data_IF_730264970913
#
_entry.id   IF_730264970913
#
_cell.length_a   1.000
_cell.length_b   1.000
_cell.length_c   1.000
_cell.angle_alpha   90.00
_cell.angle_beta   90.00
_cell.angle_gamma   90.00
#
_symmetry.space_group_name_H-M   'P 1'
#
loop_
_entity.id
_entity.type
_entity.pdbx_description
1 polymer ?
#
# COMPACT_ATOMS: atom_id res chain seq x y z
N UNK A 1 37.27 -42.11 2.98
CA UNK A 1 37.62 -41.09 3.56
C UNK A 1 36.35 -40.51 3.48
N UNK A 2 35.32 -40.45 3.95
CA UNK A 2 33.76 -39.91 3.59
C UNK A 2 34.02 -38.00 3.90
N UNK A 3 33.56 -37.74 3.48
CA UNK A 3 34.06 -35.63 3.28
C UNK A 3 32.28 -35.17 3.29
N UNK A 4 32.16 -35.64 4.73
CA UNK A 4 30.99 -34.87 5.38
C UNK A 4 30.88 -33.06 4.88
N UNK A 5 30.57 -32.70 4.49
CA UNK A 5 30.37 -31.52 4.19
C UNK A 5 29.00 -30.76 4.75
N UNK A 6 29.57 -30.59 5.88
CA UNK A 6 28.03 -29.54 7.28
C UNK A 6 28.00 -28.21 6.18
N UNK A 7 26.71 -27.87 5.30
CA UNK A 7 26.33 -26.49 5.18
C UNK A 7 25.83 -26.04 6.71
N UNK A 8 26.27 -25.07 7.02
CA UNK A 8 26.02 -23.97 8.01
C UNK A 8 25.51 -22.93 6.90
N UNK A 9 24.30 -23.01 7.23
CA UNK A 9 23.40 -22.18 6.94
C UNK A 9 23.63 -21.31 7.82
N UNK A 10 24.43 -20.00 7.68
CA UNK A 10 24.28 -18.92 8.35
C UNK A 10 24.01 -17.22 7.32
N UNK A 11 23.22 -17.45 6.84
CA UNK A 11 22.14 -16.14 6.04
C UNK A 11 21.18 -15.77 7.16
N UNK A 12 21.29 -15.49 8.10
CA UNK A 12 20.70 -14.68 8.65
C UNK A 12 20.80 -13.17 8.75
N UNK A 13 20.60 -13.07 7.35
CA UNK A 13 20.02 -11.61 6.55
C UNK A 13 19.08 -11.22 7.85
N UNK A 14 19.07 -9.88 9.01
CA UNK A 14 17.75 -9.64 8.86
C UNK A 14 16.95 -9.08 7.95
N UNK A 15 16.03 -9.62 7.44
CA UNK A 15 15.27 -9.27 6.06
C UNK A 15 14.14 -8.28 6.95
N UNK A 16 14.24 -6.82 7.08
CA UNK A 16 13.05 -6.14 7.69
C UNK A 16 12.73 -5.63 6.25
N UNK A 17 11.45 -5.04 6.23
CA UNK A 17 10.62 -4.59 5.42
C UNK A 17 9.90 -3.16 6.10
N UNK A 18 9.01 -2.61 5.61
CA UNK A 18 8.14 -1.61 6.11
C UNK A 18 6.91 -2.00 6.79
N UNK A 19 6.82 -3.73 6.72
CA UNK A 19 5.61 -4.37 6.91
C UNK A 19 6.18 -5.11 8.00
N UNK A 20 7.49 -5.16 8.28
CA UNK A 20 8.63 -5.95 9.29
C UNK A 20 8.77 -4.47 10.11
N UNK A 21 9.12 -5.39 12.20
CA UNK A 21 9.40 -4.62 12.73
C UNK A 21 10.48 -3.89 13.06
N UNK A 22 10.90 -2.80 13.84
CA UNK A 22 9.44 -1.90 14.03
C UNK A 22 8.61 -0.84 13.08
N UNK A 23 7.90 -0.65 13.28
CA UNK A 23 7.05 0.32 12.52
C UNK A 23 6.62 1.68 13.27
N UNK A 24 7.33 2.77 12.82
CA UNK A 24 6.66 4.12 12.74
C UNK A 24 5.59 4.93 12.29
N UNK A 25 4.23 4.56 12.70
CA UNK A 25 3.06 5.48 11.99
C UNK A 25 3.04 6.33 12.23
N UNK A 26 2.57 7.33 10.91
CA UNK A 26 2.10 8.86 11.36
C UNK A 26 0.76 8.68 10.28
N UNK A 27 0.16 10.01 11.03
CA UNK A 27 -1.09 10.61 10.41
C UNK A 27 -1.18 12.07 10.24
N UNK A 28 -1.94 12.68 9.12
CA UNK A 28 -2.25 14.18 9.18
C UNK A 28 -2.54 14.53 8.05
N UNK A 29 -1.79 15.50 7.87
CA UNK A 29 -2.15 16.27 5.97
C UNK A 29 -1.33 16.31 5.39
N UNK A 30 -1.56 16.32 3.96
CA UNK A 30 -0.71 17.03 2.89
C UNK A 30 -1.46 18.20 2.04
N UNK A 31 -1.03 18.90 1.26
CA UNK A 31 -0.70 19.43 0.30
C UNK A 31 -0.40 19.51 -1.08
N UNK A 32 -0.98 19.23 -2.11
CA UNK A 32 -0.62 18.60 -3.38
C UNK A 32 -1.31 20.12 -4.47
N UNK A 33 -0.32 20.88 -4.52
CA UNK A 33 -0.54 22.01 -5.45
C UNK A 33 -0.41 21.91 -6.90
N UNK A 34 -1.20 21.32 -7.30
CA UNK A 34 -0.70 20.50 -9.00
C UNK A 34 -1.20 21.87 -9.86
N UNK A 35 -0.75 22.49 -10.70
CA UNK A 35 -1.31 22.66 -11.91
C UNK A 35 -2.43 22.15 -13.04
N UNK A 36 -3.36 21.98 -12.52
CA UNK A 36 -4.57 21.29 -13.66
C UNK A 36 -4.07 22.13 -15.20
N UNK A 37 -3.76 22.90 -15.66
CA UNK A 37 -3.28 22.98 -16.75
C UNK A 37 -2.21 22.19 -17.76
N UNK A 38 -1.09 21.78 -17.05
CA UNK A 38 -0.33 20.71 -17.63
C UNK A 38 -0.91 19.49 -17.60
N UNK A 39 -1.98 19.00 -17.34
CA UNK A 39 -3.05 17.63 -17.72
C UNK A 39 -3.46 17.50 -19.25
N UNK A 40 -3.16 18.84 -20.13
CA UNK A 40 -4.17 18.95 -21.61
C UNK A 40 -3.24 19.01 -22.12
N UNK A 41 -2.39 17.98 -23.11
CA UNK A 41 -1.37 18.77 -24.01
C UNK A 41 -2.06 19.55 -25.65
N UNK A 42 -3.04 20.29 -25.69
CA UNK A 42 -3.21 21.38 -26.23
C UNK A 42 -3.36 22.45 -25.37
N UNK A 43 -3.46 22.48 -24.16
CA UNK A 43 -2.53 23.89 -23.51
C UNK A 43 -1.08 24.48 -23.29
N UNK A 44 -0.29 23.31 -24.72
CA UNK A 44 1.23 23.81 -25.11
C UNK A 44 0.94 23.97 -26.55
N UNK A 45 0.12 24.09 -27.53
CA UNK A 45 -0.34 24.70 -28.44
C UNK A 45 0.41 25.40 -29.05
N UNK A 46 1.20 26.22 -29.58
CA UNK A 46 1.51 27.85 -30.05
C UNK A 46 0.92 28.37 -30.85
N UNK A 47 -0.22 27.74 -31.39
CA UNK A 47 -1.06 28.15 -32.47
C UNK A 47 -2.81 28.33 -31.56
N UNK A 48 -2.77 28.12 -30.25
CA UNK A 48 -3.89 28.50 -29.18
C UNK A 48 -3.56 29.88 -28.33
N UNK A 49 -4.79 31.10 -28.90
CA UNK A 49 -4.47 32.25 -28.34
C UNK A 49 -4.46 32.63 -26.95
N UNK A 50 -5.25 31.63 -26.44
CA UNK A 50 -6.30 31.32 -25.12
C UNK A 50 -6.49 29.85 -24.60
N UNK A 51 -5.39 29.10 -24.12
CA UNK A 51 -5.93 27.83 -23.90
C UNK A 51 -6.48 27.29 -22.78
N UNK A 52 -6.33 28.56 -21.77
CA UNK A 52 -7.21 28.38 -20.22
C UNK A 52 -8.37 28.63 -20.04
N UNK A 53 -9.02 29.67 -20.92
CA UNK A 53 -10.10 30.54 -20.18
C UNK A 53 -11.44 29.25 -21.01
N UNK A 54 -11.34 28.44 -22.09
CA UNK A 54 -12.26 27.25 -22.41
C UNK A 54 -12.18 25.86 -21.45
N UNK A 55 -11.88 25.76 -20.45
CA UNK A 55 -12.41 24.79 -19.45
C UNK A 55 -12.35 25.20 -18.40
N UNK A 56 -13.21 25.80 -17.48
CA UNK A 56 -12.48 25.82 -16.00
C UNK A 56 -12.80 25.03 -15.68
N UNK A 57 -13.95 23.14 -15.87
CA UNK A 57 -13.78 22.42 -15.10
C UNK A 57 -11.93 21.80 -15.23
N UNK A 58 -11.46 21.59 -16.57
CA UNK A 58 -10.30 20.83 -16.51
C UNK A 58 -9.16 22.20 -15.97
N UNK A 59 -9.11 23.08 -16.18
CA UNK A 59 -7.90 23.82 -15.50
C UNK A 59 -8.47 24.98 -14.21
N UNK A 60 -8.62 24.08 -13.29
CA UNK A 60 -9.21 24.43 -12.09
C UNK A 60 -8.35 25.06 -11.30
N UNK A 61 -6.95 24.80 -11.47
CA UNK A 61 -6.12 25.38 -10.23
C UNK A 61 -4.92 25.10 -11.42
N UNK A 62 -5.61 26.43 -12.09
CA UNK A 62 -4.63 27.24 -13.65
C UNK A 62 -3.11 27.48 -12.50
N UNK A 63 -3.08 28.67 -11.72
CA UNK A 63 -1.89 29.30 -11.05
C UNK A 63 -0.85 28.32 -10.21
N UNK A 64 -1.65 26.55 -10.14
CA UNK A 64 -0.76 25.57 -8.98
C UNK A 64 0.44 25.66 -9.33
N UNK A 65 0.71 25.73 -8.34
CA UNK A 65 2.31 25.82 -8.22
C UNK A 65 3.52 24.47 -8.55
N UNK A 66 2.58 23.23 -7.93
CA UNK A 66 3.09 22.16 -8.65
C UNK A 66 3.69 21.68 -7.23
N UNK A 67 3.21 22.82 -5.98
CA UNK A 67 4.19 22.13 -4.80
C UNK A 67 3.44 20.82 -4.04
N UNK A 68 4.21 20.58 -3.18
CA UNK A 68 3.47 18.72 -2.18
C UNK A 68 4.31 19.23 -1.21
N UNK A 69 3.34 19.50 0.16
CA UNK A 69 4.18 19.57 1.53
C UNK A 69 3.66 18.57 2.13
N UNK A 70 3.74 18.55 3.74
CA UNK A 70 3.31 17.28 4.44
C UNK A 70 2.83 18.83 5.58
N UNK A 71 1.63 19.08 5.97
CA UNK A 71 1.11 19.63 7.04
C UNK A 71 0.58 18.82 8.10
N UNK A 72 -0.05 19.29 9.18
CA UNK A 72 -0.54 19.24 10.35
C UNK A 72 -0.20 17.42 10.68
N UNK A 73 1.07 17.10 10.26
CA UNK A 73 1.48 14.96 10.51
C UNK A 73 2.29 14.70 11.72
N UNK A 74 1.66 14.15 11.86
CA UNK A 74 2.71 13.86 13.86
C UNK A 74 2.58 11.80 13.37
N UNK A 75 3.74 11.48 14.15
CA UNK A 75 3.75 10.25 14.54
C UNK A 75 2.37 10.15 15.41
N UNK A 76 1.64 8.82 15.30
CA UNK A 76 0.74 8.35 15.81
C UNK A 76 0.54 7.43 16.23
N UNK A 77 1.70 6.53 16.08
CA UNK A 77 1.56 4.78 16.86
C UNK A 77 3.00 4.58 16.52
N UNK A 78 3.09 3.45 17.27
CA UNK A 78 4.58 2.36 16.97
C UNK A 78 3.98 1.31 17.39
N UNK A 79 4.49 0.30 16.24
CA UNK A 79 4.11 -1.21 16.48
C UNK A 79 5.51 -2.02 16.27
N UNK A 80 5.65 -2.53 17.21
CA UNK A 80 6.57 -3.48 17.63
C UNK A 80 6.38 -5.28 17.42
N UNK A 81 7.71 -5.94 17.40
CA UNK A 81 7.06 -7.35 17.81
C UNK A 81 6.41 -7.75 19.08
N UNK A 82 6.08 -7.21 19.64
CA UNK A 82 5.09 -6.90 20.97
C UNK A 82 3.51 -6.30 20.93
N UNK A 83 3.39 -6.11 19.44
CA UNK A 83 2.34 -5.11 19.21
C UNK A 83 2.13 -3.62 19.43
N UNK A 84 1.04 -2.93 19.50
CA UNK A 84 1.29 -1.47 19.49
C UNK A 84 1.55 -1.09 20.34
N UNK A 85 2.51 -0.18 20.58
CA UNK A 85 3.13 0.08 21.93
C UNK A 85 3.23 1.80 21.90
N UNK A 86 3.71 2.46 23.36
CA UNK A 86 4.09 3.60 23.62
C UNK A 86 5.66 4.10 23.39
N UNK A 87 5.81 5.43 22.64
CA UNK A 87 7.11 5.73 22.38
C UNK A 87 7.20 6.61 22.44
N UNK A 88 8.51 7.50 22.86
CA UNK A 88 8.41 9.09 23.02
C UNK A 88 8.14 9.51 21.50
N UNK A 89 8.67 8.95 20.90
CA UNK A 89 8.68 9.54 18.76
C UNK A 89 6.66 10.28 18.81
N UNK A 90 6.04 9.04 19.50
CA UNK A 90 4.58 9.74 19.80
C UNK A 90 4.45 10.98 19.53
N UNK A 91 3.71 11.80 18.68
CA UNK A 91 3.56 13.21 18.83
C UNK A 91 4.65 14.31 17.68
N UNK A 92 6.03 13.57 17.97
CA UNK A 92 6.94 14.29 16.88
C UNK A 92 6.09 14.99 15.49
N UNK A 93 6.69 15.54 15.24
CA UNK A 93 6.12 16.12 14.24
C UNK A 93 7.18 15.74 12.54
N UNK A 94 5.90 15.19 11.67
CA UNK A 94 6.65 14.95 10.42
C UNK A 94 6.78 16.36 9.36
N UNK A 95 8.14 16.58 8.95
CA UNK A 95 7.71 17.90 7.92
C UNK A 95 8.48 17.43 6.94
N UNK A 96 8.38 17.96 5.92
CA UNK A 96 8.97 18.22 4.98
C UNK A 96 10.05 19.08 5.21
N UNK A 97 11.01 19.49 3.62
CA UNK A 97 11.91 20.51 3.51
C UNK A 97 12.76 21.50 4.12
N UNK A 98 12.25 21.89 5.03
CA UNK A 98 12.65 22.99 6.33
C UNK A 98 13.26 24.34 5.43
N UNK A 99 14.13 24.35 5.25
CA UNK A 99 15.05 25.40 4.87
C UNK A 99 15.15 25.19 3.29
N UNK A 100 15.04 24.69 2.68
CA UNK A 100 14.84 24.52 0.96
C UNK A 100 13.33 24.64 0.60
N UNK A 101 13.12 24.60 -1.17
CA UNK A 101 11.86 24.88 -1.70
C UNK A 101 10.98 23.09 -1.19
N UNK A 102 9.72 23.66 -1.64
CA UNK A 102 8.88 22.72 -1.48
C UNK A 102 8.99 21.64 -2.62
N UNK A 103 9.08 19.94 -2.17
CA UNK A 103 9.01 19.23 -3.34
C UNK A 103 7.66 19.76 -4.22
N UNK A 104 8.14 18.92 -5.49
CA UNK A 104 7.44 19.29 -6.99
C UNK A 104 6.50 17.41 -7.40
N UNK A 105 5.15 17.73 -7.43
CA UNK A 105 4.27 17.06 -8.03
C UNK A 105 4.86 17.23 -9.25
N UNK A 106 5.16 16.67 -10.42
CA UNK A 106 5.27 16.17 -11.38
C UNK A 106 4.30 15.24 -12.06
N UNK A 107 3.27 15.34 -12.77
CA UNK A 107 2.90 14.56 -14.19
C UNK A 107 3.88 14.26 -15.29
N UNK A 108 4.08 13.22 -15.39
CA UNK A 108 5.46 12.70 -16.26
C UNK A 108 4.55 12.57 -17.75
N UNK A 109 3.20 12.43 -18.11
CA UNK A 109 2.36 12.08 -18.87
C UNK A 109 1.01 13.13 -18.08
N UNK A 110 0.63 13.96 -19.39
CA UNK A 110 0.00 14.71 -19.54
C UNK A 110 -1.37 14.13 -19.74
N UNK A 111 -1.55 12.68 -20.37
CA UNK A 111 -2.33 11.51 -20.95
C UNK A 111 -3.17 10.79 -20.26
N UNK A 112 -1.65 10.47 -19.33
CA UNK A 112 -1.93 9.68 -17.73
C UNK A 112 -2.25 10.29 -16.56
N UNK A 113 -3.15 11.48 -16.72
CA UNK A 113 -3.14 12.18 -15.36
C UNK A 113 -3.15 11.40 -14.08
N UNK A 114 -2.52 11.59 -12.96
CA UNK A 114 -1.86 11.28 -11.74
C UNK A 114 -1.92 9.76 -11.20
N UNK A 115 -1.77 8.83 -12.40
CA UNK A 115 -1.48 7.60 -12.31
C UNK A 115 0.14 7.57 -12.49
N UNK A 116 0.71 8.64 -13.49
CA UNK A 116 2.08 9.23 -13.88
C UNK A 116 2.52 10.08 -12.92
N UNK A 117 2.02 10.86 -11.82
CA UNK A 117 2.33 11.61 -11.09
C UNK A 117 3.40 10.92 -9.62
N UNK A 118 4.56 12.02 -10.34
CA UNK A 118 5.68 11.21 -9.11
C UNK A 118 6.57 13.28 -8.57
N UNK A 119 7.04 12.77 -6.95
CA UNK A 119 7.14 13.85 -6.30
C UNK A 119 8.65 13.68 -6.08
N UNK A 120 9.16 15.21 -6.37
CA UNK A 120 10.60 15.43 -6.61
C UNK A 120 11.29 16.19 -5.60
N UNK A 121 11.96 16.13 -4.97
CA UNK A 121 13.22 16.94 -4.37
C UNK A 121 12.47 17.02 -2.82
N UNK A 122 11.61 15.90 -2.18
CA UNK A 122 11.22 16.16 -0.93
C UNK A 122 12.38 15.22 0.02
N UNK A 123 12.51 16.22 1.31
CA UNK A 123 13.11 16.36 1.82
C UNK A 123 12.20 15.68 3.15
N UNK A 124 12.66 14.06 3.97
CA UNK A 124 11.68 13.78 5.30
C UNK A 124 12.35 13.89 5.94
N UNK A 125 11.75 14.82 7.01
CA UNK A 125 12.31 14.51 8.74
C UNK A 125 11.09 14.23 9.66
N UNK A 126 11.92 13.40 10.81
CA UNK A 126 10.76 13.89 12.22
C UNK A 126 11.49 14.74 13.00
N UNK A 127 10.51 15.46 13.66
CA UNK A 127 10.98 16.97 14.31
C UNK A 127 10.28 16.88 15.78
N UNK A 128 11.05 16.74 16.58
CA UNK A 128 10.39 17.11 18.38
C UNK A 128 9.73 18.19 18.36
N UNK A 129 8.57 18.32 19.10
CA UNK A 129 8.43 19.28 19.84
C UNK A 129 8.93 20.40 20.11
N UNK A 130 10.46 20.36 20.49
CA UNK A 130 11.18 21.57 20.35
C UNK A 130 12.27 22.19 19.45
N UNK A 131 12.06 21.59 18.32
CA UNK A 131 12.17 21.50 17.19
C UNK A 131 13.94 20.65 16.80
N UNK A 132 14.49 20.09 17.73
CA UNK A 132 14.78 18.91 17.46
C UNK A 132 14.56 18.07 16.45
N UNK A 133 15.81 17.72 15.17
CA UNK A 133 15.38 16.79 14.29
C UNK A 133 15.49 15.20 14.85
N UNK A 134 15.14 14.32 15.06
CA UNK A 134 15.19 12.63 15.04
C UNK A 134 16.03 12.15 14.25
N UNK A 135 15.58 12.77 12.98
CA UNK A 135 15.64 11.89 11.90
C UNK A 135 15.90 13.05 10.71
N UNK A 136 16.35 13.22 9.57
CA UNK A 136 16.37 13.64 8.10
C UNK A 136 17.01 12.39 7.21
N UNK A 137 15.92 12.90 6.04
CA UNK A 137 16.47 11.98 4.74
C UNK A 137 16.38 12.29 3.33
N UNK A 138 16.29 12.10 2.29
CA UNK A 138 15.91 12.26 0.91
C UNK A 138 14.83 11.26 0.20
N UNK A 139 13.62 11.63 -0.16
CA UNK A 139 12.75 10.76 -0.40
C UNK A 139 13.51 10.60 -2.11
N UNK A 140 12.77 9.29 -2.08
CA UNK A 140 13.28 8.76 -3.48
C UNK A 140 12.28 9.22 -4.83
N UNK A 141 12.11 9.90 -5.35
CA UNK A 141 11.30 10.06 -6.13
C UNK A 141 10.29 8.55 -6.91
N UNK A 142 9.01 8.10 -6.68
CA UNK A 142 8.67 7.14 -7.13
C UNK A 142 6.68 7.75 -7.54
N UNK A 143 6.09 7.35 -7.96
CA UNK A 143 4.97 7.52 -8.61
C UNK A 143 3.71 7.12 -7.18
N UNK A 144 2.87 7.99 -7.07
CA UNK A 144 2.54 8.59 -5.99
C UNK A 144 0.99 7.69 -5.69
N UNK A 145 0.56 7.25 -7.05
CA UNK A 145 -0.60 6.30 -7.63
C UNK A 145 -0.36 4.64 -7.87
N UNK A 146 0.66 4.26 -7.11
CA UNK A 146 0.79 2.44 -6.93
C UNK A 146 -0.72 1.75 -6.96
N UNK A 147 -1.05 2.53 -6.41
CA UNK A 147 -2.19 1.91 -6.07
C UNK A 147 -3.17 3.05 -5.93
N UNK A 148 -4.59 3.15 -6.91
CA UNK A 148 -5.02 4.18 -6.66
C UNK A 148 -6.86 3.83 -7.58
N UNK A 149 -7.77 4.15 -6.22
CA UNK A 149 -9.36 3.71 -6.45
C UNK A 149 -10.29 4.81 -6.13
N UNK A 150 -11.53 4.91 -6.25
CA UNK A 150 -12.36 5.76 -5.79
C UNK A 150 -12.77 4.84 -3.96
N UNK A 151 -11.47 5.79 -3.23
CA UNK A 151 -11.23 5.38 -2.11
C UNK A 151 -12.74 5.78 -1.32
N UNK A 152 -12.75 7.26 -1.53
CA UNK A 152 -14.30 8.00 -1.43
C UNK A 152 -15.30 7.49 -1.57
N UNK A 153 -16.39 7.01 -1.12
CA UNK A 153 -17.46 6.63 -1.10
C UNK A 153 -19.04 7.54 -1.16
N UNK A 154 -20.26 7.05 -1.67
CA UNK A 154 -21.12 8.04 -1.48
C UNK A 154 -20.77 9.23 -2.15
N UNK A 155 -20.10 9.78 -2.75
CA UNK A 155 -19.78 11.20 -3.38
C UNK A 155 -19.96 11.25 -4.73
N UNK A 156 -20.25 12.26 -5.76
CA UNK A 156 -19.89 12.28 -6.89
C UNK A 156 -19.00 13.00 -7.54
N UNK A 157 -17.93 13.20 -6.46
CA UNK A 157 -16.65 13.49 -7.06
C UNK A 157 -15.75 13.35 -7.81
N UNK A 158 -14.74 13.63 -8.80
CA UNK A 158 -13.98 13.29 -9.61
C UNK A 158 -12.83 12.75 -8.88
N UNK A 159 -11.37 13.52 -9.06
CA UNK A 159 -10.19 13.04 -8.30
C UNK A 159 -10.18 13.48 -6.68
N UNK A 160 -11.08 14.28 -6.50
CA UNK A 160 -10.91 14.09 -5.22
C UNK A 160 -12.04 12.87 -4.32
N UNK A 161 -12.01 12.38 -5.33
CA UNK A 161 -12.30 10.73 -4.47
C UNK A 161 -11.73 9.61 -4.41
N UNK A 162 -10.77 9.92 -5.27
CA UNK A 162 -9.64 9.06 -4.78
C UNK A 162 -8.83 9.34 -3.85
N UNK A 163 -8.30 7.16 -3.64
CA UNK A 163 -7.26 7.28 -2.78
C UNK A 163 -6.17 6.68 -3.30
N UNK A 164 -4.89 6.84 -2.92
CA UNK A 164 -3.78 6.22 -4.12
C UNK A 164 -2.37 5.80 -2.28
N UNK A 165 -2.02 4.78 -2.64
CA UNK A 165 -1.07 3.81 -2.34
C UNK A 165 -0.08 4.30 -2.99
N UNK A 166 1.57 4.75 -2.63
CA UNK A 166 2.84 4.99 -3.14
C UNK A 166 3.78 4.43 -1.62
N UNK A 167 4.47 2.77 -2.18
CA UNK A 167 6.09 3.37 -1.41
C UNK A 167 6.97 4.15 -1.91
N UNK A 168 8.34 4.26 -0.91
CA UNK A 168 9.24 4.87 -1.34
C UNK A 168 10.20 4.36 -0.52
N UNK A 169 11.20 4.78 -0.66
CA UNK A 169 13.06 5.15 0.08
C UNK A 169 12.96 6.24 0.60
N UNK A 170 13.35 6.42 1.66
CA UNK A 170 14.21 7.36 2.45
C UNK A 170 15.88 7.10 2.38
N UNK A 171 16.43 7.65 1.76
CA UNK A 171 18.27 7.80 1.73
C UNK A 171 19.10 8.56 2.29
N UNK A 172 20.17 8.52 2.15
CA UNK A 172 21.06 9.05 3.10
C UNK A 172 20.42 10.15 4.33
N UNK A 173 20.31 9.13 5.24
CA UNK A 173 19.59 9.10 6.64
C UNK A 173 21.15 10.04 7.38
N UNK A 174 20.07 11.06 8.03
CA UNK A 174 21.34 11.93 9.30
C UNK A 174 20.19 11.74 10.31
N UNK A 175 21.07 10.73 11.51
CA UNK A 175 20.41 10.51 12.33
C UNK A 175 20.57 11.76 13.70
N UNK A 176 19.18 12.33 14.22
CA UNK A 176 19.83 13.38 15.19
C UNK A 176 19.58 12.86 16.64
N UNK A 177 19.01 14.12 17.31
CA UNK A 177 18.74 13.41 18.77
C UNK A 177 17.28 12.49 18.66
N UNK A 178 17.63 11.20 19.54
CA UNK A 178 17.06 10.15 18.98
C UNK A 178 16.35 10.40 21.09
N UNK A 179 16.53 10.68 21.59
CA UNK A 179 16.29 10.90 23.13
C UNK A 179 15.67 9.64 23.76
N UNK A 180 14.53 9.42 23.98
CA UNK A 180 14.49 8.25 25.08
C UNK A 180 13.35 7.11 23.86
N UNK A 181 13.41 7.45 22.91
CA UNK A 181 12.67 6.70 21.50
C UNK A 181 13.32 5.16 21.42
N UNK A 182 13.27 4.19 22.15
CA UNK A 182 13.51 2.74 21.83
C UNK A 182 13.61 2.70 20.50
N UNK A 183 12.37 2.28 19.66
CA UNK A 183 11.96 2.26 18.57
C UNK A 183 12.72 3.20 17.49
N UNK A 184 12.62 4.91 17.68
CA UNK A 184 13.71 5.02 16.64
C UNK A 184 15.67 4.66 16.78
N UNK A 185 16.21 4.10 18.07
CA UNK A 185 17.53 3.46 18.19
C UNK A 185 17.17 1.94 17.47
N UNK A 186 16.45 1.64 17.60
CA UNK A 186 16.07 0.06 16.50
C UNK A 186 16.32 0.25 15.24
N UNK A 187 15.54 1.29 14.88
CA UNK A 187 14.95 1.78 13.45
C UNK A 187 16.70 2.33 12.94
N UNK A 188 17.27 2.82 13.54
CA UNK A 188 18.68 3.31 13.23
C UNK A 188 19.76 2.13 13.30
N UNK A 189 19.29 1.35 14.20
CA UNK A 189 20.72 0.43 14.07
C UNK A 189 19.81 -1.12 13.22
N UNK A 190 18.85 -1.35 12.87
CA UNK A 190 18.65 -1.82 11.24
C UNK A 190 19.02 -1.26 9.91
N UNK A 191 18.38 0.27 9.81
CA UNK A 191 19.02 0.82 8.85
C UNK A 191 20.62 0.64 8.23
N UNK A 192 21.12 0.74 9.56
CA UNK A 192 22.57 1.44 9.44
C UNK A 192 23.12 0.29 8.96
N UNK A 193 22.76 -1.39 9.54
CA UNK A 193 23.28 -2.65 8.79
C UNK A 193 22.36 -2.79 7.29
N UNK A 194 20.93 -2.27 6.91
CA UNK A 194 20.46 -2.16 5.72
C UNK A 194 20.54 -1.00 4.91
N UNK A 195 22.11 -0.96 4.24
CA UNK A 195 22.32 0.39 3.52
C UNK A 195 22.29 1.85 3.73
N UNK A 196 21.67 1.80 5.26
CA UNK A 196 21.31 3.53 5.63
C UNK A 196 20.21 3.89 4.92
N UNK A 197 18.87 3.10 4.80
CA UNK A 197 17.96 3.00 4.11
C UNK A 197 16.72 2.71 4.94
N UNK A 198 15.74 3.43 5.16
CA UNK A 198 14.30 3.19 4.98
C UNK A 198 13.13 3.27 4.27
N UNK A 199 11.92 2.23 4.41
CA UNK A 199 11.08 2.67 3.21
C UNK A 199 10.08 3.40 4.37
N UNK A 200 9.54 3.63 3.22
CA UNK A 200 7.64 4.08 3.44
C UNK A 200 6.97 4.12 2.78
N UNK A 201 5.65 3.58 3.25
CA UNK A 201 4.35 3.60 2.60
C UNK A 201 3.66 4.83 3.19
N UNK A 202 3.10 5.39 1.97
CA UNK A 202 2.22 6.46 2.25
C UNK A 202 0.68 6.28 1.31
N UNK A 203 0.00 6.21 2.14
CA UNK A 203 -1.97 6.59 1.87
C UNK A 203 -1.83 8.13 1.74
N UNK A 204 -2.48 8.49 0.54
CA UNK A 204 -3.13 9.83 0.39
C UNK A 204 -4.86 9.42 0.08
N UNK A 205 -5.93 10.28 0.75
CA UNK A 205 -6.69 10.41 0.46
C UNK A 205 -7.21 11.97 0.55
N UNK A 206 -9.25 12.12 0.23
CA UNK A 206 -9.81 13.08 0.92
C UNK A 206 -9.37 14.43 0.53
N UNK A 207 -9.17 14.60 -0.82
CA UNK A 207 -8.23 16.05 -1.56
C UNK A 207 -9.05 16.82 -1.51
N UNK A 208 -9.41 17.88 -1.17
CA UNK A 208 -10.25 19.04 -1.42
C UNK A 208 -9.56 20.06 -2.52
N UNK A 209 -10.71 19.96 -3.39
CA UNK A 209 -11.03 20.98 -4.97
C UNK A 209 -11.54 22.13 -4.63
N UNK A 210 -11.97 22.41 -3.85
CA UNK A 210 -12.67 23.47 -2.98
C UNK A 210 -12.77 24.34 -2.21
N UNK A 211 -13.06 25.42 -1.60
CA UNK A 211 -13.26 26.32 -0.38
C UNK A 211 -12.21 25.61 0.67
N UNK A 212 -12.43 25.15 1.70
CA UNK A 212 -11.87 24.83 3.10
C UNK A 212 -11.24 23.51 3.26
N UNK A 213 -10.10 23.36 2.58
CA UNK A 213 -9.39 22.17 2.03
C UNK A 213 -9.01 22.35 0.43
N UNK A 214 -9.20 23.31 0.08
CA UNK A 214 -8.45 23.88 -1.09
C UNK A 214 -7.14 23.39 -1.76
N UNK A 215 -6.81 21.94 -2.49
CA UNK A 215 -5.51 21.39 -2.54
C UNK A 215 -4.74 20.46 -1.12
N UNK A 216 -5.68 20.98 -0.31
CA UNK A 216 -5.24 19.88 1.11
C UNK A 216 -5.96 18.28 0.82
N UNK A 217 -5.26 17.38 1.40
CA UNK A 217 -6.42 15.86 1.76
C UNK A 217 -5.32 15.52 3.21
N UNK A 218 -5.62 14.06 3.27
CA UNK A 218 -5.27 13.12 4.12
C UNK A 218 -4.08 12.43 3.98
N UNK A 219 -3.08 12.26 4.93
CA UNK A 219 -2.07 11.31 4.69
C UNK A 219 -1.82 10.64 5.90
N UNK A 220 -2.29 9.19 5.66
CA UNK A 220 -1.33 8.27 6.47
C UNK A 220 -0.36 7.68 6.19
N UNK A 221 0.94 6.95 6.86
CA UNK A 221 1.84 6.24 6.51
C UNK A 221 2.47 5.77 7.19
N UNK A 222 3.63 4.50 7.36
CA UNK A 222 4.20 3.73 8.22
C UNK A 222 5.87 3.93 7.56
N UNK A 223 6.43 4.01 8.64
CA UNK A 223 7.94 3.73 8.51
C UNK A 223 8.61 2.72 8.63
N UNK A 224 9.46 1.71 7.67
CA UNK A 224 10.30 0.85 8.52
C UNK A 224 11.41 0.96 8.02
N UNK A 225 12.26 -0.51 7.98
CA UNK A 225 12.95 -0.80 7.30
C UNK A 225 13.55 -1.57 5.68
N UNK A 226 13.99 -0.61 5.49
CA UNK A 226 14.00 -1.27 3.83
C UNK A 226 15.01 -2.79 3.86
N UNK A 227 14.63 -3.14 2.77
CA UNK A 227 15.50 -4.28 2.27
C UNK A 227 15.79 -4.25 1.44
N UNK A 228 17.38 -4.56 0.61
CA UNK A 228 17.85 -4.30 -0.62
C UNK A 228 17.06 -4.92 -1.98
N UNK A 229 16.48 -6.17 -1.31
CA UNK A 229 15.63 -7.02 -2.04
C UNK A 229 13.91 -6.71 -2.07
N UNK A 230 14.09 -5.34 -1.43
CA UNK A 230 12.35 -4.44 -1.18
C UNK A 230 11.91 -4.01 -3.04
N UNK A 231 11.01 -4.73 -3.64
CA UNK A 231 10.57 -3.84 -4.13
C UNK A 231 10.19 -2.37 -4.29
N UNK A 232 10.72 -1.64 -5.09
CA UNK A 232 10.49 0.08 -4.84
C UNK A 232 9.08 0.77 -5.15
N UNK A 233 8.43 -0.20 -5.91
CA UNK A 233 7.25 0.11 -6.43
C UNK A 233 6.69 -1.56 -5.80
N UNK A 234 5.27 -1.67 -5.43
CA UNK A 234 4.65 -2.40 -5.02
C UNK A 234 4.22 -3.55 -6.34
N UNK A 235 5.02 -4.79 -6.96
CA UNK A 235 4.84 -5.87 -7.77
C UNK A 235 3.45 -6.77 -7.56
N UNK A 236 2.93 -7.59 -8.48
CA UNK A 236 1.94 -8.49 -8.25
C UNK A 236 2.19 -9.39 -6.98
N UNK A 237 3.32 -9.47 -6.52
CA UNK A 237 3.96 -10.42 -5.32
C UNK A 237 3.49 -10.38 -4.01
N UNK A 238 3.60 -8.97 -3.88
CA UNK A 238 3.19 -8.24 -2.27
C UNK A 238 1.64 -8.43 -2.48
N UNK A 239 1.12 -7.93 -3.41
CA UNK A 239 -0.63 -7.55 -3.72
C UNK A 239 -1.64 -8.57 -3.64
N UNK A 240 -2.93 -8.17 -2.45
CA UNK A 240 -3.94 -9.14 -2.48
C UNK A 240 -4.79 -8.00 -3.21
N UNK A 241 -5.22 -8.95 -4.72
CA UNK A 241 -5.60 -7.79 -5.91
C UNK A 241 -7.13 -8.63 -5.51
N UNK A 242 -8.01 -7.51 -5.75
CA UNK A 242 -9.78 -8.25 -6.05
C UNK A 242 -9.70 -9.91 -7.23
N UNK A 243 -10.40 -10.28 -6.29
CA UNK A 243 -10.83 -11.65 -7.42
C UNK A 243 -11.99 -11.30 -7.12
N UNK A 244 -13.50 -11.40 -8.01
CA UNK A 244 -14.84 -11.49 -7.71
C UNK A 244 -15.12 -12.79 -7.58
N UNK A 245 -15.71 -13.07 -6.34
CA UNK A 245 -16.54 -13.93 -5.96
C UNK A 245 -17.90 -13.70 -6.83
N UNK A 246 -19.00 -14.12 -7.42
CA UNK A 246 -20.26 -13.21 -8.21
C UNK A 246 -21.02 -13.02 -7.02
N UNK A 247 -21.30 -12.22 -6.07
CA UNK A 247 -22.17 -11.58 -5.28
C UNK A 247 -21.78 -10.27 -5.15
N UNK A 248 -22.91 -9.29 -5.48
CA UNK A 248 -22.58 -7.68 -4.44
C UNK A 248 -22.80 -7.81 -2.96
N UNK A 249 -22.20 -7.30 -2.27
CA UNK A 249 -22.38 -7.28 -0.98
C UNK A 249 -23.83 -6.85 -0.40
N UNK A 250 -24.62 -7.56 0.57
CA UNK A 250 -25.73 -7.01 1.19
C UNK A 250 -25.78 -5.37 1.70
N UNK A 251 -25.44 -4.51 0.80
CA UNK A 251 -25.47 -3.00 1.88
C UNK A 251 -26.41 -2.92 2.52
N UNK A 252 -27.57 -3.90 3.10
CA UNK A 252 -28.59 -3.32 4.17
C UNK A 252 -28.05 -2.83 5.54
N UNK A 253 -26.91 -2.90 5.81
CA UNK A 253 -26.57 -2.57 6.67
C UNK A 253 -25.89 -1.41 6.68
N UNK A 254 -25.79 -0.90 6.13
CA UNK A 254 -25.46 0.35 5.32
C UNK A 254 -25.81 1.27 5.96
N UNK A 255 -25.88 2.58 6.93
CA UNK A 255 -26.77 3.22 7.55
C UNK A 255 -27.93 3.81 5.89
N UNK A 256 -29.06 3.76 6.23
CA UNK A 256 -30.01 4.47 5.41
C UNK A 256 -29.72 5.87 5.14
N UNK A 257 -28.93 6.33 6.12
CA UNK A 257 -28.69 8.02 5.96
C UNK A 257 -27.59 8.49 5.20
N UNK A 258 -26.98 7.83 4.95
CA UNK A 258 -25.21 7.60 4.35
C UNK A 258 -25.98 7.18 2.66
N UNK A 259 -26.27 8.02 2.10
CA UNK A 259 -26.99 7.96 0.71
C UNK A 259 -25.99 7.32 -0.44
N UNK A 260 -25.65 6.54 -0.18
CA UNK A 260 -24.69 5.62 -1.72
C UNK A 260 -26.09 5.25 -2.29
N UNK A 261 -26.74 5.85 -3.15
CA UNK A 261 -27.61 5.44 -4.29
C UNK A 261 -27.22 4.12 -5.13
N UNK A 262 -26.53 3.35 -5.22
CA UNK A 262 -26.00 2.15 -5.60
C UNK A 262 -25.23 1.41 -4.78
N UNK A 263 -25.08 -0.12 -5.30
CA UNK A 263 -24.00 -1.19 -4.70
C UNK A 263 -22.52 -0.52 -4.78
N UNK A 264 -22.13 -0.55 -4.00
CA UNK A 264 -20.57 -0.65 -3.94
C UNK A 264 -19.83 -1.35 -5.07
N UNK A 265 -19.68 -0.61 -6.45
CA UNK A 265 -19.04 -1.17 -7.45
C UNK A 265 -17.32 -1.74 -7.30
N UNK A 266 -16.84 -1.27 -6.05
CA UNK A 266 -15.64 -1.76 -5.58
C UNK A 266 -15.54 -1.85 -3.47
N UNK A 267 -15.71 -2.95 -2.76
CA UNK A 267 -15.87 -2.43 -1.71
C UNK A 267 -14.52 -2.28 -0.86
N UNK A 268 -13.31 -2.82 -1.87
CA UNK A 268 -12.12 -2.83 -0.59
C UNK A 268 -10.84 -2.35 -2.43
N UNK A 269 -10.13 -1.82 -2.14
CA UNK A 269 -8.68 -2.25 -3.45
C UNK A 269 -7.65 -3.04 -2.74
N UNK A 270 -6.66 -3.51 -3.44
CA UNK A 270 -5.39 -3.82 -3.49
C UNK A 270 -4.65 -3.70 -2.31
N UNK A 271 -4.40 -4.36 -1.58
CA UNK A 271 -4.01 -5.01 -0.21
C UNK A 271 -2.67 -5.00 -0.58
N UNK A 272 -1.22 -4.18 0.11
CA UNK A 272 -0.13 -5.26 0.24
C UNK A 272 0.02 -5.88 1.51
N UNK A 273 1.04 -6.92 1.34
CA UNK A 273 0.49 -7.86 2.56
C UNK A 273 2.56 -8.74 2.73
N UNK A 274 2.72 -9.17 3.52
CA UNK A 274 3.53 -10.15 3.67
C UNK A 274 3.89 -10.99 4.68
N UNK A 275 4.66 -12.35 4.42
CA UNK A 275 4.65 -13.43 5.13
C UNK A 275 5.75 -13.56 5.64
N UNK A 276 6.38 -12.71 6.94
CA UNK A 276 7.60 -13.07 7.55
C UNK A 276 7.35 -14.21 8.93
N UNK A 277 8.36 -15.59 8.71
CA UNK A 277 8.46 -16.07 9.62
C UNK A 277 7.16 -16.33 10.10
N UNK A 278 6.52 -16.56 11.10
CA UNK A 278 5.43 -16.89 11.48
C UNK A 278 4.25 -15.77 11.51
N UNK A 279 4.37 -14.28 11.01
CA UNK A 279 3.81 -13.54 10.80
C UNK A 279 3.32 -13.13 9.57
N UNK A 280 1.83 -12.61 9.22
CA UNK A 280 1.05 -12.47 8.20
C UNK A 280 0.90 -10.83 8.29
N UNK A 281 1.72 -9.83 7.43
CA UNK A 281 1.43 -8.70 7.60
C UNK A 281 0.49 -7.90 6.59
N UNK A 282 -0.70 -7.30 6.52
CA UNK A 282 -1.31 -6.80 5.65
C UNK A 282 -1.94 -5.47 6.21
N UNK A 283 -1.29 -4.11 4.33
CA UNK A 283 -1.61 -3.17 4.84
C UNK A 283 -3.14 -2.89 3.79
N UNK A 284 -4.10 -2.28 5.03
CA UNK A 284 -5.00 -1.77 4.64
C UNK A 284 -4.87 -0.28 4.32
N UNK A 285 -4.23 0.16 4.80
CA UNK A 285 -4.14 2.01 4.42
C UNK A 285 -5.14 2.23 3.43
N UNK A 286 -4.64 1.91 2.46
CA UNK A 286 -5.56 2.42 1.11
C UNK A 286 -6.79 1.40 0.44
N UNK A 287 -6.93 0.36 1.08
CA UNK A 287 -7.57 -0.80 0.62
C UNK A 287 -9.16 -0.55 1.22
N UNK A 288 -8.99 -0.10 1.95
CA UNK A 288 -10.72 0.23 3.05
C UNK A 288 -11.25 1.46 2.62
N UNK A 289 -12.94 1.47 2.41
CA UNK A 289 -13.29 2.83 1.53
C UNK A 289 -13.70 3.90 2.76
N UNK A 290 -13.96 5.40 2.39
CA UNK A 290 -14.10 6.15 3.47
C UNK A 290 -15.27 6.59 3.34
N UNK A 291 -15.76 8.08 4.35
CA UNK A 291 -16.61 9.43 4.06
C UNK A 291 -16.08 9.97 2.98
N UNK A 292 -16.77 11.05 3.20
CA UNK A 292 -16.12 12.54 2.73
C UNK A 292 -15.54 13.60 3.64
N UNK A 293 -15.33 12.60 4.92
CA UNK A 293 -14.76 13.45 5.97
C UNK A 293 -13.14 12.47 6.11
N UNK A 294 -13.34 11.45 5.05
CA UNK A 294 -11.85 10.78 5.61
C UNK A 294 -11.96 9.27 6.11
N UNK A 295 -12.84 9.64 7.10
CA UNK A 295 -12.94 7.83 8.25
C UNK A 295 -13.79 6.90 7.57
N UNK A 296 -13.04 5.96 7.82
CA UNK A 296 -12.90 4.44 7.41
C UNK A 296 -14.57 4.45 7.74
N UNK A 297 -15.49 3.58 6.37
CA UNK A 297 -16.39 2.91 6.59
C UNK A 297 -16.47 1.73 7.00
N UNK A 298 -17.13 1.19 7.89
CA UNK A 298 -17.62 -0.42 8.69
C UNK A 298 -18.36 -0.61 7.40
N UNK A 299 -17.96 -1.76 6.62
CA UNK A 299 -18.55 -2.62 5.58
C UNK A 299 -19.10 -3.77 6.65
N UNK A 300 -18.52 -4.90 7.19
CA UNK A 300 -18.25 -5.63 7.89
C UNK A 300 -17.36 -6.58 8.60
N UNK A 301 -17.84 -7.15 9.56
CA UNK A 301 -16.05 -7.59 9.87
C UNK A 301 -15.43 -8.55 8.62
N UNK A 302 -14.02 -8.15 9.12
CA UNK A 302 -13.01 -8.44 8.22
C UNK A 302 -12.70 -9.52 8.93
N UNK A 303 -11.59 -10.78 7.90
CA UNK A 303 -11.19 -11.76 8.44
C UNK A 303 -9.91 -11.82 7.02
N UNK A 304 -8.71 -12.64 7.65
CA UNK A 304 -8.01 -13.20 6.57
C UNK A 304 -8.23 -14.61 7.07
N UNK A 305 -7.78 -15.30 6.10
CA UNK A 305 -7.90 -16.64 5.28
C UNK A 305 -7.32 -17.29 4.61
N UNK A 306 -6.84 -18.81 4.74
CA UNK A 306 -6.89 -19.63 3.55
C UNK A 306 -7.78 -20.16 2.54
N UNK A 307 -7.74 -19.36 1.15
CA UNK A 307 -8.89 -20.93 0.37
C UNK A 307 -8.53 -21.44 0.04
N UNK A 308 -8.93 -22.73 0.39
CA UNK A 308 -8.88 -24.18 -0.18
C UNK A 308 -8.93 -24.71 -1.54
N UNK A 309 -8.21 -25.04 -2.78
CA UNK A 309 -8.06 -24.95 -4.05
C UNK A 309 -9.13 -26.00 -4.63
N UNK A 310 -9.27 -27.17 -3.90
CA UNK A 310 -9.61 -28.33 -4.72
C UNK A 310 -11.00 -28.78 -4.64
N UNK A 311 -11.89 -27.14 -4.21
CA UNK A 311 -13.31 -26.71 -4.96
C UNK A 311 -13.72 -25.03 -4.69
N UNK A 312 -13.01 -24.71 -4.31
CA UNK A 312 -13.22 -23.19 -3.53
C UNK A 312 -14.21 -23.46 -2.20
N UNK A 313 -14.78 -24.40 -1.62
CA UNK A 313 -15.63 -24.86 -1.22
C UNK A 313 -15.36 -24.07 0.64
N UNK A 314 -13.98 -23.84 0.93
CA UNK A 314 -13.67 -23.16 2.20
C UNK A 314 -12.91 -22.25 2.43
N UNK A 315 -12.98 -21.28 3.56
CA UNK A 315 -11.65 -20.36 4.01
C UNK A 315 -11.60 -21.01 5.26
N UNK A 316 -10.41 -20.95 5.25
CA UNK A 316 -9.85 -21.22 6.57
C UNK A 316 -9.55 -19.89 7.79
N UNK A 317 -10.12 -19.07 8.63
CA UNK A 317 -9.80 -18.34 9.04
C UNK A 317 -8.67 -17.58 9.84
N UNK A 318 -7.45 -17.29 9.56
CA UNK A 318 -6.32 -16.64 9.99
C UNK A 318 -6.48 -15.70 11.02
N UNK A 319 -6.02 -15.82 12.58
CA UNK A 319 -6.47 -15.17 13.71
C UNK A 319 -8.01 -14.91 14.24
N UNK A 320 -8.43 -13.82 14.38
CA UNK A 320 -9.33 -13.27 15.00
C UNK A 320 -9.73 -11.88 13.94
N UNK A 321 -10.48 -11.48 14.29
CA UNK A 321 -11.18 -10.40 13.47
C UNK A 321 -10.72 -8.93 13.55
N UNK A 322 -10.41 -8.86 12.02
CA UNK A 322 -9.63 -7.38 12.03
C UNK A 322 -10.61 -6.24 12.35
N UNK A 323 -10.35 -6.00 13.72
CA UNK A 323 -11.24 -4.65 13.98
C UNK A 323 -10.49 -3.28 13.82
N UNK A 324 -10.95 -3.00 12.43
CA UNK A 324 -10.57 -1.64 11.93
C UNK A 324 -11.29 -0.60 12.18
N UNK A 325 -12.53 -0.56 12.88
CA UNK A 325 -13.45 0.20 13.17
C UNK A 325 -13.98 -0.17 14.82
N UNK A 326 -14.47 1.02 15.60
CA UNK A 326 -14.20 0.68 16.97
C UNK A 326 -16.06 -0.01 17.56
N UNK A 327 -15.51 -0.60 18.19
CA UNK A 327 -16.90 -1.80 18.51
C UNK A 327 -17.80 -1.83 18.72
N UNK A 328 -18.77 -0.42 18.02
CA UNK A 328 -19.76 0.09 18.24
C UNK A 328 -20.51 -0.75 16.76
N UNK A 329 -19.89 -0.91 15.74
CA UNK A 329 -20.08 -1.53 14.12
C UNK A 329 -20.94 -0.67 13.51
N UNK A 330 -21.41 0.51 13.67
CA UNK A 330 -22.25 1.16 13.59
C UNK A 330 -21.72 2.46 12.20
N UNK A 331 -22.20 2.51 10.97
CA UNK A 331 -21.58 3.71 10.20
C UNK A 331 -20.12 4.10 10.11
N UNK A 332 -19.92 5.33 9.95
CA UNK A 332 -18.70 5.68 9.82
C UNK A 332 -17.83 5.45 11.20
N UNK A 333 -16.69 5.47 11.21
CA UNK A 333 -15.94 4.73 11.90
C UNK A 333 -15.29 6.41 12.59
N UNK A 334 -16.14 7.08 13.10
CA UNK A 334 -15.86 8.43 14.03
C UNK A 334 -14.80 9.34 14.21
N UNK A 335 -13.57 8.11 14.50
CA UNK A 335 -12.28 8.76 15.16
C UNK A 335 -10.60 8.06 14.04
N UNK A 336 -10.99 7.38 13.25
CA UNK A 336 -9.72 6.33 12.43
C UNK A 336 -8.68 6.18 13.17
N UNK A 337 -9.05 6.14 14.76
CA UNK A 337 -7.83 5.81 16.01
C UNK A 337 -7.38 4.61 15.07
N UNK A 338 -7.80 3.16 15.09
CA UNK A 338 -7.06 2.08 14.03
C UNK A 338 -5.79 2.31 13.11
N UNK A 339 -6.47 3.49 12.11
CA UNK A 339 -5.56 3.80 11.12
C UNK A 339 -4.53 4.42 11.34
N UNK A 340 -4.72 5.78 12.31
CA UNK A 340 -3.57 6.47 12.86
C UNK A 340 -2.99 5.64 13.59
N UNK A 341 -2.98 4.87 14.61
CA UNK A 341 -2.72 4.24 15.40
C UNK A 341 -1.55 2.98 14.83
N UNK A 342 -1.97 2.06 13.96
CA UNK A 342 -1.14 1.22 12.86
C UNK A 342 -1.12 1.62 11.08
N UNK A 343 -0.91 2.70 11.32
CA UNK A 343 -1.33 3.29 9.57
C UNK A 343 -2.19 2.09 8.39
N UNK A 344 -3.29 1.89 9.45
CA UNK A 344 -3.79 0.96 8.71
C UNK A 344 -2.90 -0.78 8.51
N UNK A 345 -2.08 -1.05 9.30
CA UNK A 345 -1.07 -2.36 9.12
C UNK A 345 -2.16 -3.30 9.84
N UNK A 346 -2.12 -4.44 9.01
CA UNK A 346 -3.02 -5.43 10.83
C UNK A 346 -1.70 -6.68 10.62
N UNK A 347 -1.72 -7.38 11.96
CA UNK A 347 -0.58 -8.62 11.77
C UNK A 347 -1.18 -9.83 12.32
N UNK A 348 -1.21 -10.67 11.67
CA UNK A 348 -1.82 -12.57 12.24
C UNK A 348 -0.81 -12.75 12.18
N UNK A 349 -0.82 -13.35 13.80
CA UNK A 349 0.27 -15.12 14.18
C UNK A 349 -0.50 -15.87 13.28
N UNK A 350 0.45 -16.67 12.68
CA UNK A 350 0.29 -18.05 12.00
C UNK A 350 0.86 -18.71 12.68
N UNK A 351 0.03 -20.38 13.47
CA UNK A 351 1.22 -21.56 13.73
C UNK A 351 1.09 -22.15 12.70
N UNK A 352 2.30 -23.00 13.17
CA UNK A 352 3.16 -23.73 12.18
C UNK A 352 2.20 -24.14 11.06
N UNK A 353 0.99 -24.91 11.46
CA UNK A 353 0.22 -25.48 10.24
C UNK A 353 -0.46 -24.49 9.40
N UNK A 354 -0.83 -23.14 10.05
CA UNK A 354 -1.13 -22.37 8.99
C UNK A 354 -0.40 -22.07 8.35
N UNK A 355 1.05 -21.59 8.12
CA UNK A 355 2.09 -21.06 7.53
C UNK A 355 2.70 -22.30 6.69
N UNK A 356 2.79 -23.66 6.73
CA UNK A 356 3.26 -24.58 6.03
C UNK A 356 2.08 -24.76 5.20
N UNK A 357 0.53 -24.32 5.00
CA UNK A 357 -0.28 -24.72 4.73
C UNK A 357 -0.37 -23.63 3.81
N UNK A 358 -0.27 -22.03 4.64
CA UNK A 358 -0.35 -20.82 3.28
C UNK A 358 0.81 -20.85 2.13
N UNK A 359 2.17 -21.86 2.44
CA UNK A 359 3.19 -21.74 1.37
C UNK A 359 3.26 -22.34 0.71
N UNK A 360 2.54 -23.55 1.46
CA UNK A 360 1.59 -24.41 -0.06
C UNK A 360 0.27 -24.74 -0.95
N UNK A 361 0.08 -23.74 -0.36
CA UNK A 361 -1.56 -23.56 -0.47
C UNK A 361 -1.51 -22.22 -1.96
N UNK A 362 -1.71 -21.97 -2.70
CA UNK A 362 -1.93 -20.88 -3.43
C UNK A 362 -2.31 -19.72 -3.40
N UNK A 363 -3.05 -19.38 -2.05
CA UNK A 363 -4.87 -18.75 -2.22
C UNK A 363 -4.75 -17.82 -0.73
N UNK A 364 -3.71 -17.09 -0.04
CA UNK A 364 -4.19 -15.99 0.39
C UNK A 364 -5.12 -15.14 0.10
N UNK A 365 -6.22 -15.29 1.73
CA UNK A 365 -7.99 -14.22 1.13
C UNK A 365 -7.35 -13.29 2.47
N UNK A 366 -8.44 -12.23 2.11
CA UNK A 366 -8.98 -11.75 2.89
C UNK A 366 -10.47 -11.94 2.24
N UNK A 367 -11.25 -11.61 3.48
CA UNK A 367 -12.97 -12.00 3.20
C UNK A 367 -13.73 -10.90 4.32
N UNK A 368 -14.68 -10.17 3.69
CA UNK A 368 -16.05 -9.84 4.60
C UNK A 368 -16.53 -11.40 4.77
N UNK A 369 -16.93 -10.82 5.91
CA UNK A 369 -18.05 -11.94 6.34
C UNK A 369 -18.95 -11.46 7.14
N UNK A 370 -20.43 -11.49 6.36
CA UNK A 370 -21.65 -11.41 7.47
C UNK A 370 -21.61 -12.34 8.55
N UNK A 371 -22.33 -11.36 9.58
CA UNK A 371 -22.04 -11.78 11.08
C UNK A 371 -21.84 -13.21 11.51
N UNK A 372 -21.62 -13.53 12.81
CA UNK A 372 -21.31 -15.26 13.03
C UNK A 372 -22.86 -15.85 13.30
N UNK A 373 -23.58 -15.35 13.20
CA UNK A 373 -25.15 -16.27 13.33
C UNK A 373 -25.02 -17.80 12.74
N UNK A 374 -24.82 -18.16 14.00
CA UNK A 374 -24.83 -19.39 14.40
C UNK A 374 -25.33 -20.97 13.96
N UNK A 375 -24.84 -20.92 12.36
CA UNK A 375 -24.68 -21.86 11.79
C UNK A 375 -23.69 -22.68 12.08
N UNK A 376 -23.35 -23.62 12.39
CA UNK A 376 -22.38 -24.45 12.87
C UNK A 376 -22.60 -25.59 11.69
N UNK A 377 -21.94 -25.52 10.94
CA UNK A 377 -21.66 -26.69 10.21
C UNK A 377 -20.58 -27.48 10.76
N UNK A 378 -20.93 -28.98 11.22
CA UNK A 378 -20.33 -29.53 11.87
C UNK A 378 -19.33 -30.68 10.82
N UNK A 379 -19.07 -30.04 9.91
CA UNK A 379 -18.02 -31.09 8.86
C UNK A 379 -16.89 -30.77 9.19
N UNK A 380 -16.73 -29.21 9.61
CA UNK A 380 -14.97 -29.05 9.90
C UNK A 380 -14.89 -27.58 10.75
N UNK A 381 -14.85 -28.60 11.57
CA UNK A 381 -13.87 -27.26 13.13
C UNK A 381 -13.40 -26.01 12.63
N UNK A 382 -12.44 -25.61 11.50
CA UNK A 382 -11.99 -24.62 11.22
C UNK A 382 -12.22 -23.82 10.11
N UNK A 383 -13.13 -24.75 9.23
CA UNK A 383 -13.59 -24.66 7.75
C UNK A 383 -15.01 -23.37 7.68
N UNK A 384 -14.91 -22.50 7.62
CA UNK A 384 -16.52 -21.53 7.09
C UNK A 384 -16.37 -22.33 5.73
N UNK A 385 -17.42 -23.11 5.45
CA UNK A 385 -18.07 -23.83 4.28
C UNK A 385 -18.86 -22.51 3.68
N UNK A 386 -18.39 -22.16 1.99
CA UNK A 386 -18.74 -21.37 1.37
C UNK A 386 -20.08 -22.45 0.76
N UNK A 387 -21.56 -21.17 1.60
CA UNK A 387 -22.79 -21.53 1.45
C UNK A 387 -23.27 -21.91 0.24
N UNK A 388 -23.69 -23.11 -0.22
CA UNK A 388 -23.87 -23.06 -1.66
C UNK A 388 -25.31 -22.74 -2.18
N UNK A 389 -25.82 -21.45 -1.50
CA UNK A 389 -26.73 -20.68 -1.65
C UNK A 389 -26.83 -19.29 -0.78
N UNK A 390 -26.56 -18.17 -1.12
CA UNK A 390 -26.83 -16.83 -0.47
C UNK A 390 -26.00 -16.10 0.88
N UNK A 391 -24.66 -16.25 0.94
CA UNK A 391 -24.21 -15.28 1.65
C UNK A 391 -22.91 -15.07 1.23
N UNK A 392 -22.90 -13.46 1.01
CA UNK A 392 -21.86 -12.62 -0.12
C UNK A 392 -20.57 -12.22 0.95
N UNK A 393 -19.92 -13.41 0.42
CA UNK A 393 -18.30 -13.39 0.73
C UNK A 393 -17.89 -13.02 -0.30
N UNK A 394 -17.05 -12.06 -0.01
CA UNK A 394 -15.91 -11.09 -0.87
C UNK A 394 -14.81 -11.41 -0.36
N UNK A 395 -14.11 -11.57 -2.02
CA UNK A 395 -12.61 -11.75 -1.61
C UNK A 395 -11.51 -10.91 -2.21
N UNK A 396 -10.63 -10.75 -1.31
CA UNK A 396 -9.03 -10.51 -2.46
C UNK A 396 -8.10 -11.67 -2.10
N UNK A 397 -7.55 -12.09 -3.76
CA UNK A 397 -6.95 -13.08 -3.27
C UNK A 397 -5.58 -12.87 -3.86
N UNK A 398 -4.32 -14.01 -3.52
CA UNK A 398 -3.49 -13.66 -4.37
C UNK A 398 -3.26 -14.64 -5.80
N UNK A 399 -3.00 -13.93 -7.08
CA UNK A 399 -3.53 -14.73 -7.88
C UNK A 399 -2.58 -15.65 -8.47
N UNK A 400 -1.22 -15.43 -8.26
CA UNK A 400 0.30 -16.09 -8.55
C UNK A 400 0.94 -16.62 -7.51
N UNK A 401 1.51 -17.84 -7.68
CA UNK A 401 2.21 -18.32 -6.31
C UNK A 401 3.80 -17.66 -6.72
N UNK A 402 4.51 -17.22 -7.53
CA UNK A 402 5.36 -16.86 -7.96
C UNK A 402 5.60 -15.72 -8.46
N UNK A 403 6.55 -14.84 -7.87
CA UNK A 403 7.20 -13.77 -8.41
C UNK A 403 8.49 -13.42 -9.14
N UNK A 404 8.50 -12.76 -10.11
CA UNK A 404 10.12 -12.51 -10.89
C UNK A 404 9.84 -11.53 -10.88
N UNK A 405 10.94 -10.77 -10.62
CA UNK A 405 11.66 -9.73 -10.99
C UNK A 405 12.78 -9.50 -10.87
N UNK A 406 13.36 -8.58 -11.96
CA UNK A 406 14.96 -8.45 -12.64
C UNK A 406 15.27 -7.87 -10.79
N UNK A 407 16.90 -8.32 -10.14
CA UNK A 407 17.60 -7.77 -9.57
C UNK A 407 17.71 -6.28 -9.37
N UNK A 408 18.33 -5.78 -10.66
CA UNK A 408 18.33 -3.90 -9.93
C UNK A 408 17.15 -3.34 -11.39
N UNK A 409 17.34 -2.08 -11.21
CA UNK A 409 17.00 -1.37 -12.48
C UNK A 409 17.19 -1.53 -14.00
N UNK A 410 16.77 -2.18 -14.78
CA UNK A 410 17.45 -1.63 -16.10
C UNK A 410 16.49 -1.33 -17.02
N UNK A 411 16.88 -0.54 -18.08
CA UNK A 411 16.46 -0.08 -19.31
C UNK A 411 16.85 -0.51 -20.58
N UNK A 412 16.18 -1.31 -21.19
CA UNK A 412 16.80 -1.61 -22.01
C UNK A 412 16.37 -1.11 -23.59
N UNK A 413 17.53 -0.59 -24.33
CA UNK A 413 17.49 0.01 -25.53
C UNK A 413 18.31 -1.11 -26.50
N UNK A 414 17.24 -1.48 -27.16
CA UNK A 414 17.53 -2.32 -28.47
C UNK A 414 17.62 -1.76 -29.57
N UNK A 415 19.10 -1.13 -29.51
CA UNK A 415 19.83 -0.44 -31.20
C UNK A 415 19.98 -1.58 -32.00
N UNK A 416 19.65 -1.35 -33.55
CA UNK A 416 18.73 -2.54 -34.30
C UNK A 416 20.66 -2.83 -35.00
N UNK A 417 21.30 -2.29 -34.72
CA UNK A 417 22.66 -2.79 -35.05
C UNK A 417 23.94 -3.68 -33.65
N UNK A 418 23.08 -3.95 -32.71
CA UNK A 418 24.10 -4.24 -31.42
C UNK A 418 23.32 -5.67 -31.02
N UNK A 419 24.24 -6.74 -31.48
CA UNK A 419 23.90 -8.30 -31.19
C UNK A 419 24.19 -8.67 -29.89
N UNK A 420 23.90 -7.70 -29.11
CA UNK A 420 24.69 -8.19 -27.62
C UNK A 420 23.87 -9.63 -27.02
N UNK A 421 24.37 -10.56 -25.99
CA UNK A 421 23.62 -11.23 -24.85
C UNK A 421 23.86 -10.51 -23.76
N UNK A 422 22.50 -10.14 -23.22
CA UNK A 422 22.23 -9.56 -21.96
C UNK A 422 22.15 -10.54 -20.92
N UNK A 423 23.43 -10.58 -20.11
CA UNK A 423 22.49 -11.52 -18.53
C UNK A 423 21.84 -10.54 -17.77
N UNK A 424 20.34 -10.74 -17.30
CA UNK A 424 19.77 -10.03 -16.35
C UNK A 424 19.45 -11.10 -14.91
N UNK A 425 19.80 -11.29 -14.37
CA UNK A 425 19.95 -11.41 -12.61
C UNK A 425 17.89 -11.07 -12.49
N UNK A 426 17.37 -12.40 -11.72
CA UNK A 426 16.12 -12.00 -11.54
C UNK A 426 15.70 -12.31 -9.97
N UNK A 427 15.32 -11.87 -9.49
CA UNK A 427 14.79 -12.02 -8.10
C UNK A 427 13.77 -12.91 -8.17
N UNK A 428 13.26 -14.43 -7.65
CA UNK A 428 12.04 -14.80 -7.61
C UNK A 428 11.84 -14.93 -6.13
N UNK A 429 10.49 -14.62 -5.71
CA UNK A 429 9.58 -14.94 -4.60
C UNK A 429 8.56 -15.34 -4.18
N UNK A 430 8.38 -16.18 -2.87
CA UNK A 430 6.82 -16.92 -2.83
C UNK A 430 6.21 -15.88 -1.74
N UNK A 431 5.26 -15.30 -1.43
CA UNK A 431 4.99 -14.50 -0.32
C UNK A 431 6.08 -13.24 0.21
N UNK A 432 6.51 -12.64 -0.82
CA UNK A 432 7.63 -12.04 -0.39
C UNK A 432 8.90 -12.76 0.04
N UNK A 433 9.09 -13.92 0.03
CA UNK A 433 10.35 -14.82 0.68
C UNK A 433 11.04 -15.06 -0.72
N UNK A 434 12.07 -14.93 -0.84
CA UNK A 434 12.96 -15.78 -1.63
C UNK A 434 13.17 -17.05 -1.83
N UNK A 435 12.91 -17.41 -3.38
CA UNK A 435 12.71 -18.90 -3.66
C UNK A 435 14.32 -19.43 -4.67
N UNK A 436 14.72 -20.23 -3.80
CA UNK A 436 15.93 -21.35 -4.45
C UNK A 436 15.62 -22.38 -5.08
N UNK A 437 16.30 -22.44 -6.27
CA UNK A 437 16.03 -23.84 -7.31
C UNK A 437 14.97 -24.14 -7.79
N UNK A 438 14.50 -22.45 -8.15
CA UNK A 438 13.26 -22.26 -8.70
C UNK A 438 13.81 -22.64 -10.38
N UNK A 439 13.50 -23.75 -11.20
CA UNK A 439 12.88 -23.87 -12.81
C UNK A 439 12.65 -23.00 -13.62
N UNK A 440 13.18 -21.68 -13.87
CA UNK A 440 12.43 -21.17 -15.06
C UNK A 440 12.71 -21.04 -15.99
N UNK A 441 11.20 -21.23 -16.29
CA UNK A 441 11.49 -21.15 -18.56
C UNK A 441 11.17 -20.19 -18.54
N UNK A 442 12.03 -18.79 -19.44
CA UNK A 442 11.73 -17.82 -20.44
C UNK A 442 12.04 -18.38 -21.69
N UNK A 443 10.56 -17.78 -21.88
CA UNK A 443 9.87 -17.78 -23.46
C UNK A 443 9.64 -16.91 -24.47
N UNK A 444 10.04 -16.89 -25.75
CA UNK A 444 9.76 -15.60 -26.32
C UNK A 444 8.44 -15.88 -27.03
N UNK A 445 7.59 -15.21 -26.63
CA UNK A 445 5.84 -14.89 -27.55
C UNK A 445 6.49 -14.26 -28.74
N UNK A 446 6.00 -15.76 -29.58
CA UNK A 446 6.22 -15.03 -31.10
C UNK A 446 5.12 -14.66 -31.99
N UNK A 447 4.20 -14.11 -31.25
CA UNK A 447 3.02 -13.57 -31.60
C UNK A 447 2.69 -12.26 -31.59
N UNK A 448 2.42 -11.12 -32.15
CA UNK A 448 2.69 -9.76 -31.46
C UNK A 448 1.10 -9.99 -30.88
N UNK A 449 1.24 -9.62 -29.68
CA UNK A 449 -0.02 -8.98 -28.75
C UNK A 449 -0.85 -7.94 -29.52
N UNK A 450 -2.16 -8.94 -29.74
CA UNK A 450 -2.94 -7.76 -30.51
C UNK A 450 -3.36 -6.46 -29.75
N UNK A 451 -3.46 -5.18 -30.33
CA UNK A 451 -3.78 -3.79 -29.38
C UNK A 451 -4.68 -3.97 -29.14
N UNK A 452 -5.55 -4.63 -27.98
CA UNK A 452 -6.68 -4.40 -27.28
C UNK A 452 -6.17 -4.40 -25.79
N UNK A 453 -5.73 -3.37 -25.72
CA UNK A 453 -5.32 -2.90 -24.04
C UNK A 453 -5.63 -3.32 -22.53
N UNK A 454 -5.14 -4.44 -22.47
CA UNK A 454 -4.68 -5.05 -21.09
C UNK A 454 -4.34 -6.01 -20.95
N UNK A 455 -2.79 -5.77 -20.15
CA UNK A 455 -2.10 -6.38 -19.41
C UNK A 455 -0.71 -6.95 -20.00
N UNK A 456 0.19 -6.80 -19.49
CA UNK A 456 1.70 -7.49 -19.83
C UNK A 456 1.54 -8.81 -18.61
N UNK A 457 1.54 -9.81 -19.24
CA UNK A 457 1.98 -11.23 -18.96
C UNK A 457 3.39 -11.51 -19.17
N UNK A 458 4.35 -11.36 -18.38
CA UNK A 458 5.84 -12.08 -18.91
C UNK A 458 5.77 -13.75 -18.66
#
# INVERSE_FOLDING_TARGET
MLLIIIFFRIFSFSQASYLDFPRVHFYGKYRADASTPNNYRCNFDPNIDDPFEDDPNGNWNYIGTNEFSIQDTSVTGVTTDSGVTDDEVIGAAILDSGNHPFAKMVDIDTEWQGAASVIYGMVFRIVWSDGAEALRGNWTPSSISQSMWKRMVCTDGGSSTQGALSTTTINDIEWGDLRGSTVLKKLKGLSTKGNNKLQLSVSLSGYGRENNGFTRGLMTGTIGVSKDTEPLNYGGERLLSKTEIKHPPDISNIPPEDSCSGPLKKWMSDAPFEVNGDLLSIDLSNSLPSDSNGNLLYINPLYAGILHDQERVCIEVLGNEIHYCGQDHSGSCNSNDWLKSTGGIVDIELNYFQKEKLLSSSSLVLALMQDKSSETNEVYPNCYALPTSKHNLKLMLKETNYYMRPKEEYSFFIHPSVSMSVSVPFLVSQFGEPVANLDVKVGRKNNPIPYDGVSPSL
#
